data_IF_660923311941
#
_entry.id   IF_660923311941
#
_cell.length_a   1.000
_cell.length_b   1.000
_cell.length_c   1.000
_cell.angle_alpha   90.00
_cell.angle_beta   90.00
_cell.angle_gamma   90.00
#
_symmetry.space_group_name_H-M   'P 1'
#
loop_
_entity.id
_entity.type
_entity.pdbx_description
1 polymer ?
#
# COMPACT_ATOMS: atom_id res chain seq x y z
N UNK A 1 -1.33 8.34 -6.82
CA UNK A 1 -2.69 8.46 -6.41
C UNK A 1 -2.68 9.57 -5.72
N UNK A 2 -3.04 10.78 -6.31
CA UNK A 2 -2.95 12.08 -5.46
C UNK A 2 -4.35 12.28 -4.71
N UNK A 3 -4.51 13.19 -3.18
CA UNK A 3 -5.88 13.21 -2.40
C UNK A 3 -6.78 13.87 -3.88
N UNK A 4 -6.27 14.95 -4.65
CA UNK A 4 -7.63 15.17 -5.24
C UNK A 4 -7.99 13.93 -6.15
N UNK A 5 -7.53 12.59 -6.97
CA UNK A 5 -8.28 11.58 -7.42
C UNK A 5 -8.80 10.94 -6.12
N UNK A 6 -8.02 10.79 -5.02
CA UNK A 6 -8.97 10.09 -3.88
C UNK A 6 -10.85 10.63 -3.45
N UNK A 7 -10.45 12.69 -3.81
CA UNK A 7 -11.79 13.35 -2.94
C UNK A 7 -12.56 13.15 -4.43
N UNK A 8 -12.38 13.11 -5.71
CA UNK A 8 -13.22 12.37 -6.44
C UNK A 8 -13.70 10.74 -6.35
N UNK A 9 -13.30 10.25 -6.11
CA UNK A 9 -13.65 8.60 -5.61
C UNK A 9 -14.44 8.59 -4.50
N UNK A 10 -14.10 9.47 -3.74
CA UNK A 10 -14.92 9.62 -1.94
C UNK A 10 -16.03 10.05 -2.88
N UNK A 11 -16.39 11.04 -3.05
CA UNK A 11 -17.53 11.80 -3.82
C UNK A 11 -18.48 10.92 -4.27
N UNK A 12 -18.01 9.85 -5.43
CA UNK A 12 -18.47 9.02 -5.68
C UNK A 12 -19.08 7.68 -5.55
N UNK A 13 -18.06 7.49 -4.81
CA UNK A 13 -18.68 6.22 -3.26
C UNK A 13 -19.12 6.37 -2.17
N UNK A 14 -19.44 7.75 -2.05
CA UNK A 14 -19.84 7.60 -0.39
C UNK A 14 -21.64 7.45 -0.58
N UNK A 15 -21.49 6.71 0.42
CA UNK A 15 -23.28 5.86 1.21
C UNK A 15 -23.86 5.70 -0.05
N UNK A 16 -22.92 5.34 -1.52
CA UNK A 16 -23.46 4.51 -2.26
C UNK A 16 -23.85 2.97 -2.31
N UNK A 17 -24.98 2.60 -2.80
CA UNK A 17 -25.04 1.02 -2.68
C UNK A 17 -25.22 0.71 -4.26
N UNK A 18 -25.06 -0.68 -4.04
CA UNK A 18 -24.84 -1.18 -5.70
C UNK A 18 -25.58 -0.55 -6.78
N UNK A 19 -27.53 -1.37 -6.15
CA UNK A 19 -28.28 -0.62 -6.62
C UNK A 19 -28.59 0.78 -7.23
N UNK A 20 -27.54 1.48 -6.59
CA UNK A 20 -27.97 3.46 -7.18
C UNK A 20 -26.63 3.45 -8.03
N UNK A 21 -26.05 2.93 -7.90
CA UNK A 21 -24.83 2.57 -8.78
C UNK A 21 -25.25 2.10 -10.22
N UNK A 22 -26.01 1.10 -10.12
CA UNK A 22 -26.42 0.55 -11.75
C UNK A 22 -27.91 1.36 -12.29
N UNK A 23 -28.34 2.05 -11.30
CA UNK A 23 -29.35 2.29 -12.06
C UNK A 23 -28.49 3.86 -12.76
N UNK A 24 -27.66 4.74 -12.53
CA UNK A 24 -26.71 5.83 -13.01
C UNK A 24 -26.10 5.10 -13.95
N UNK A 25 -25.24 3.70 -13.93
CA UNK A 25 -24.98 3.49 -15.08
C UNK A 25 -25.76 2.59 -16.20
N UNK A 26 -26.65 2.43 -15.96
CA UNK A 26 -27.90 2.46 -16.86
C UNK A 26 -28.74 3.27 -17.54
N UNK A 27 -28.87 4.43 -16.74
CA UNK A 27 -29.44 5.74 -17.36
C UNK A 27 -28.33 6.67 -18.34
N UNK A 28 -27.18 5.83 -18.03
CA UNK A 28 -26.11 6.24 -19.02
C UNK A 28 -25.78 5.62 -20.45
N UNK A 29 -26.33 4.49 -20.06
CA UNK A 29 -26.31 3.71 -21.04
C UNK A 29 -24.78 2.88 -21.32
N UNK A 30 -24.21 2.78 -19.90
CA UNK A 30 -22.75 2.14 -19.61
C UNK A 30 -23.07 0.49 -19.96
N UNK A 31 -21.87 0.15 -21.05
CA UNK A 31 -21.66 -1.65 -21.64
C UNK A 31 -21.83 -1.95 -20.41
N UNK A 32 -21.18 -1.64 -19.44
CA UNK A 32 -20.68 -2.43 -17.85
C UNK A 32 -21.47 -2.61 -16.80
N UNK A 33 -22.60 -2.15 -16.93
CA UNK A 33 -23.62 -2.40 -16.05
C UNK A 33 -24.39 -3.46 -15.52
N UNK A 34 -23.71 -4.30 -15.75
CA UNK A 34 -23.89 -5.57 -15.63
C UNK A 34 -22.96 -6.64 -14.21
N UNK A 35 -21.95 -5.63 -14.74
CA UNK A 35 -20.76 -5.78 -13.32
C UNK A 35 -20.93 -5.78 -11.75
N UNK A 36 -22.08 -4.94 -11.50
CA UNK A 36 -22.59 -4.74 -9.96
C UNK A 36 -23.88 -5.70 -9.92
N UNK A 37 -23.56 -6.47 -9.06
CA UNK A 37 -24.62 -7.20 -8.01
C UNK A 37 -25.51 -6.45 -8.14
N UNK A 38 -27.12 -6.60 -8.08
CA UNK A 38 -28.32 -5.75 -7.54
C UNK A 38 -28.92 -5.78 -6.24
N UNK A 39 -27.80 -5.41 -5.31
CA UNK A 39 -27.74 -6.00 -4.18
C UNK A 39 -28.03 -4.60 -3.38
N UNK A 40 -29.22 -4.32 -1.99
CA UNK A 40 -29.11 -3.33 -1.19
C UNK A 40 -27.32 -3.21 -0.21
N UNK A 41 -26.09 -4.11 -0.58
CA UNK A 41 -24.68 -4.00 -0.16
C UNK A 41 -24.21 -2.51 -0.26
N UNK A 42 -23.34 -2.65 0.65
CA UNK A 42 -22.21 -1.35 0.38
C UNK A 42 -21.55 -1.79 -1.12
N UNK A 43 -21.01 -0.65 -1.87
CA UNK A 43 -20.41 -0.96 -2.95
C UNK A 43 -18.87 -1.24 -2.44
N UNK A 44 -18.77 -2.96 -3.16
CA UNK A 44 -17.12 -3.10 -3.18
C UNK A 44 -16.55 -2.66 -4.23
N UNK A 45 -15.38 -1.70 -3.54
CA UNK A 45 -15.06 -1.14 -4.83
C UNK A 45 -13.50 -1.88 -5.30
N UNK A 46 -12.97 -2.43 -6.79
CA UNK A 46 -11.78 -2.35 -6.84
C UNK A 46 -11.34 -1.78 -8.09
N UNK A 47 -9.89 -1.72 -8.02
CA UNK A 47 -9.39 -0.58 -9.32
C UNK A 47 -10.35 -0.93 -10.78
N UNK A 48 -10.55 -1.86 -11.42
CA UNK A 48 -11.44 -2.22 -12.29
C UNK A 48 -13.26 -1.80 -11.71
N UNK A 49 -13.97 -1.73 -10.83
CA UNK A 49 -14.85 -1.20 -10.92
C UNK A 49 -14.86 0.14 -10.89
N UNK A 50 -13.91 0.44 -9.80
CA UNK A 50 -13.75 1.67 -9.42
C UNK A 50 -13.91 2.73 -10.83
N UNK A 51 -13.09 2.15 -11.60
CA UNK A 51 -13.15 2.59 -13.24
C UNK A 51 -14.30 2.66 -14.40
N UNK A 52 -15.27 1.98 -13.36
CA UNK A 52 -16.40 2.20 -14.88
C UNK A 52 -17.31 2.66 -13.74
N UNK A 53 -17.14 2.89 -12.94
CA UNK A 53 -18.19 3.47 -12.23
C UNK A 53 -18.22 5.23 -12.17
N UNK A 54 -16.47 5.40 -12.59
CA UNK A 54 -16.25 6.40 -12.54
C UNK A 54 -16.92 7.52 -14.18
N UNK A 55 -16.67 6.33 -15.12
CA UNK A 55 -17.47 6.73 -16.26
C UNK A 55 -18.79 6.45 -16.63
N UNK A 56 -19.60 5.90 -15.73
CA UNK A 56 -20.68 6.20 -15.26
C UNK A 56 -21.53 7.14 -14.68
N UNK A 57 -20.58 7.93 -13.75
CA UNK A 57 -20.89 9.22 -13.47
C UNK A 57 -20.12 10.47 -14.53
N UNK A 58 -19.15 10.06 -14.42
CA UNK A 58 -18.58 11.51 -15.50
C UNK A 58 -18.51 11.80 -16.69
N UNK A 59 -18.77 10.04 -17.45
CA UNK A 59 -18.44 9.86 -18.63
C UNK A 59 -17.26 9.53 -19.22
N UNK A 60 -17.17 8.75 -20.26
CA UNK A 60 -16.49 8.15 -20.73
C UNK A 60 -14.51 8.57 -20.88
N UNK A 61 -14.98 9.81 -20.95
CA UNK A 61 -13.63 10.29 -20.52
C UNK A 61 -12.56 10.50 -19.45
N UNK A 62 -13.82 10.21 -18.67
CA UNK A 62 -12.96 9.58 -17.12
C UNK A 62 -12.58 8.35 -16.61
N UNK A 63 -13.13 7.63 -17.55
CA UNK A 63 -12.54 6.31 -17.63
C UNK A 63 -11.03 5.95 -18.04
N UNK A 64 -10.94 6.84 -19.28
CA UNK A 64 -10.13 7.09 -20.18
C UNK A 64 -8.48 7.26 -19.07
N UNK A 65 -8.95 8.48 -18.71
CA UNK A 65 -7.99 9.63 -17.95
C UNK A 65 -7.66 8.53 -16.86
N UNK A 66 -8.45 8.13 -16.01
CA UNK A 66 -8.19 6.31 -15.17
C UNK A 66 -7.44 5.42 -15.75
N UNK A 67 -7.86 5.37 -16.39
CA UNK A 67 -6.73 3.92 -16.85
C UNK A 67 -5.11 4.42 -17.58
N UNK A 68 -4.96 5.72 -18.15
CA UNK A 68 -3.91 6.32 -18.13
C UNK A 68 -3.06 6.37 -16.85
N UNK A 69 -4.19 7.16 -15.76
CA UNK A 69 -3.20 7.12 -14.50
C UNK A 69 -2.99 6.13 -14.13
N UNK A 70 -3.47 4.93 -14.00
CA UNK A 70 -2.97 3.80 -13.61
C UNK A 70 -1.66 2.99 -14.25
N UNK A 71 -1.77 3.39 -15.65
CA UNK A 71 -0.46 3.26 -16.19
C UNK A 71 0.67 3.80 -16.09
N UNK A 72 0.29 5.29 -16.15
CA UNK A 72 1.38 6.01 -15.37
C UNK A 72 1.72 5.95 -14.11
N UNK A 73 1.07 4.90 -13.12
CA UNK A 73 1.35 5.10 -11.59
C UNK A 73 2.37 3.61 -11.60
N UNK A 74 2.08 3.01 -12.26
CA UNK A 74 3.01 1.35 -12.89
C UNK A 74 4.15 1.81 -13.03
N UNK A 75 4.41 3.17 -14.10
CA UNK A 75 5.67 3.18 -14.37
C UNK A 75 6.14 4.27 -13.60
N UNK A 76 5.60 5.24 -12.85
CA UNK A 76 6.34 5.42 -11.81
C UNK A 76 7.26 5.05 -10.57
N UNK A 77 6.21 3.83 -10.36
CA UNK A 77 6.50 2.73 -9.69
C UNK A 77 7.68 1.73 -10.02
N UNK A 78 7.79 1.63 -10.87
CA UNK A 78 8.94 1.12 -11.56
C UNK A 78 10.43 1.74 -11.40
N UNK A 79 10.33 2.91 -11.68
CA UNK A 79 11.60 4.02 -11.43
C UNK A 79 11.81 3.96 -10.35
N UNK A 80 10.95 4.58 -9.42
CA UNK A 80 11.45 4.44 -7.61
C UNK A 80 11.74 3.14 -7.41
N UNK A 81 11.04 2.21 -7.56
CA UNK A 81 11.55 0.97 -6.90
C UNK A 81 13.39 0.83 -8.06
N UNK A 82 13.47 0.98 -8.41
CA UNK A 82 15.26 0.61 -9.20
C UNK A 82 15.89 1.57 -8.55
N UNK A 83 15.74 2.79 -8.37
CA UNK A 83 16.32 3.65 -7.52
C UNK A 83 16.59 3.72 -6.11
N UNK A 84 15.38 3.20 -5.05
CA UNK A 84 15.68 2.82 -4.00
C UNK A 84 16.48 1.28 -4.22
N UNK A 85 16.25 1.01 -4.77
CA UNK A 85 16.85 -0.64 -4.60
C UNK A 85 18.38 -0.72 -4.91
N UNK A 86 18.69 0.51 -5.65
CA UNK A 86 20.15 0.60 -5.96
C UNK A 86 21.04 1.25 -4.74
N UNK A 87 19.99 2.41 -4.16
CA UNK A 87 20.53 2.71 -2.79
C UNK A 87 20.76 1.78 -1.69
N UNK A 88 19.88 1.10 -1.33
CA UNK A 88 19.89 0.29 -0.46
C UNK A 88 20.83 -1.36 -0.73
N UNK A 89 20.85 -1.62 -1.94
CA UNK A 89 21.94 -2.41 -2.65
C UNK A 89 23.57 -2.04 -2.49
N UNK A 90 23.65 -1.37 -2.92
CA UNK A 90 25.06 -0.58 -2.64
C UNK A 90 25.37 0.41 -1.78
N UNK A 91 24.69 0.59 -0.64
CA UNK A 91 24.72 1.06 0.45
C UNK A 91 24.71 0.12 1.21
N UNK A 92 24.25 -1.03 1.48
CA UNK A 92 23.89 -2.02 2.38
C UNK A 92 24.95 -3.67 2.15
N UNK A 93 24.70 -3.87 0.67
CA UNK A 93 25.41 -5.28 0.67
C UNK A 93 26.27 -4.72 -0.65
N UNK A 94 26.81 -3.71 -0.28
CA UNK A 94 27.95 -2.99 -1.52
C UNK A 94 28.10 -4.12 -2.90
N UNK A 95 26.57 -4.27 -3.29
CA UNK A 95 26.76 -4.85 -4.08
C UNK A 95 26.20 -4.30 -5.71
N UNK A 96 27.42 -4.24 -6.39
CA UNK A 96 27.41 -3.27 -7.31
C UNK A 96 26.49 -4.23 -9.23
N UNK A 97 25.28 -3.95 -9.28
CA UNK A 97 24.44 -4.54 -10.24
C UNK A 97 23.92 -3.19 -11.44
N UNK A 98 24.18 -4.37 -12.45
CA UNK A 98 23.80 -3.13 -13.81
C UNK A 98 22.31 -3.08 -13.43
N UNK A 99 21.82 -1.70 -14.20
CA UNK A 99 20.49 -1.39 -13.79
C UNK A 99 19.37 -2.26 -14.40
N UNK A 100 19.80 -2.89 -15.67
CA UNK A 100 18.91 -3.73 -16.50
C UNK A 100 18.77 -5.03 -15.89
N UNK A 101 19.51 -5.50 -15.14
CA UNK A 101 19.43 -7.01 -14.59
C UNK A 101 18.56 -6.31 -13.29
N UNK A 102 19.02 -5.69 -12.39
CA UNK A 102 18.23 -4.92 -11.28
C UNK A 102 16.46 -4.99 -11.57
N UNK A 103 16.23 -4.38 -12.74
CA UNK A 103 14.83 -3.94 -13.18
C UNK A 103 14.22 -5.49 -13.74
N UNK A 104 14.92 -5.98 -14.26
CA UNK A 104 14.70 -7.90 -14.61
C UNK A 104 13.97 -8.15 -13.37
N UNK A 105 15.38 -8.58 -12.58
CA UNK A 105 14.86 -9.30 -11.51
C UNK A 105 13.92 -9.15 -10.40
N UNK A 106 14.03 -7.55 -10.11
CA UNK A 106 12.96 -7.12 -9.54
C UNK A 106 11.60 -7.58 -9.72
N UNK A 107 11.36 -7.03 -11.25
CA UNK A 107 10.02 -7.07 -12.37
C UNK A 107 9.42 -8.83 -12.23
N UNK A 108 10.77 -9.44 -12.28
CA UNK A 108 10.39 -11.02 -12.64
C UNK A 108 9.97 -11.45 -11.17
N UNK A 109 10.05 -11.09 -9.96
CA UNK A 109 10.15 -11.75 -8.70
C UNK A 109 8.68 -11.07 -8.36
N UNK A 110 8.03 -9.87 -9.14
CA UNK A 110 6.83 -9.18 -8.35
C UNK A 110 5.53 -9.58 -9.52
N UNK A 111 6.30 -10.35 -11.03
CA UNK A 111 5.19 -10.69 -11.80
C UNK A 111 4.25 -12.00 -11.88
N UNK A 112 5.84 -12.80 -12.11
CA UNK A 112 5.62 -14.15 -11.33
C UNK A 112 4.54 -14.66 -10.56
N UNK A 113 4.59 -14.49 -9.22
CA UNK A 113 3.76 -14.64 -8.11
C UNK A 113 1.74 -13.97 -8.92
N UNK A 114 1.70 -12.89 -8.93
CA UNK A 114 0.53 -12.24 -9.43
C UNK A 114 0.24 -12.89 -11.06
N UNK A 115 1.29 -13.10 -12.33
CA UNK A 115 0.38 -14.10 -13.12
C UNK A 115 0.32 -15.97 -12.25
N UNK A 116 1.17 -16.24 -11.52
CA UNK A 116 0.60 -17.33 -11.34
C UNK A 116 -0.62 -17.35 -10.64
N UNK A 117 -1.11 -16.61 -9.74
CA UNK A 117 -2.48 -16.80 -8.83
C UNK A 117 -3.42 -16.36 -9.85
N UNK A 118 -2.91 -15.27 -11.13
CA UNK A 118 -4.25 -15.02 -12.48
C UNK A 118 -4.33 -16.24 -12.95
N UNK A 119 -3.48 -17.28 -13.41
CA UNK A 119 -3.63 -18.23 -14.13
C UNK A 119 -4.04 -19.73 -13.03
N UNK A 120 -4.02 -19.55 -12.24
CA UNK A 120 -4.14 -20.89 -11.24
C UNK A 120 -5.16 -20.73 -10.15
N UNK A 121 -5.60 -19.87 -10.14
CA UNK A 121 -6.79 -19.54 -8.37
C UNK A 121 -8.13 -18.80 -9.16
N UNK A 122 -8.91 -19.10 -7.77
CA UNK A 122 -10.02 -18.02 -8.25
C UNK A 122 -9.41 -16.32 -7.63
N UNK A 123 -10.35 -15.44 -8.17
CA UNK A 123 -10.33 -13.76 -7.33
C UNK A 123 -10.16 -13.81 -5.29
N UNK A 124 -10.51 -14.36 -5.22
CA UNK A 124 -10.74 -14.50 -3.63
C UNK A 124 -9.09 -14.31 -2.82
N UNK A 125 -8.18 -15.43 -3.86
CA UNK A 125 -6.64 -15.44 -3.42
C UNK A 125 -5.79 -14.68 -3.57
N UNK A 126 -6.65 -13.15 -4.03
CA UNK A 126 -5.66 -11.81 -4.89
C UNK A 126 -5.82 -10.87 -3.33
N UNK A 127 -6.92 -11.05 -2.75
CA UNK A 127 -7.17 -10.10 -1.84
C UNK A 127 -6.28 -10.56 -0.58
N UNK A 128 -6.18 -11.82 -0.53
CA UNK A 128 -5.54 -12.42 1.06
C UNK A 128 -3.42 -12.30 0.52
N UNK A 129 -3.23 -11.97 -0.64
CA UNK A 129 -2.02 -11.16 -1.42
C UNK A 129 -1.57 -10.11 -0.63
N UNK A 130 -3.03 -8.89 -0.95
CA UNK A 130 -2.74 -7.63 -0.81
C UNK A 130 -2.13 -7.41 0.26
N UNK A 131 -3.35 -8.70 1.58
CA UNK A 131 -3.09 -8.20 2.90
C UNK A 131 -1.84 -8.74 3.19
N UNK A 132 -1.32 -9.74 2.90
CA UNK A 132 0.27 -10.63 3.12
C UNK A 132 1.24 -9.16 2.65
N UNK A 133 1.47 -8.35 1.71
CA UNK A 133 1.92 -7.46 1.00
C UNK A 133 1.95 -6.38 2.47
N UNK A 134 0.55 -5.97 2.64
CA UNK A 134 0.42 -4.89 3.50
C UNK A 134 0.92 -5.44 4.82
N UNK A 135 0.81 -6.55 5.26
CA UNK A 135 1.59 -6.99 6.63
C UNK A 135 3.05 -6.75 6.47
N UNK A 136 3.97 -7.38 5.01
CA UNK A 136 5.18 -7.21 5.20
C UNK A 136 6.10 -5.56 5.02
N UNK A 137 5.18 -4.63 4.51
CA UNK A 137 5.26 -3.23 4.08
C UNK A 137 5.30 -2.62 5.72
N UNK A 138 4.22 -3.49 6.66
CA UNK A 138 3.96 -2.48 7.78
C UNK A 138 5.31 -3.16 8.88
N UNK A 139 5.99 -4.33 8.78
CA UNK A 139 7.07 -4.60 9.63
C UNK A 139 8.41 -4.12 9.27
N UNK A 140 8.44 -3.63 7.79
CA UNK A 140 9.47 -2.87 7.52
C UNK A 140 9.83 -1.66 7.45
N UNK A 141 8.30 -0.98 7.23
CA UNK A 141 8.27 1.17 7.91
C UNK A 141 9.22 1.24 9.40
N UNK A 142 9.13 0.67 10.28
CA UNK A 142 10.06 1.08 11.20
C UNK A 142 11.68 1.31 11.25
N UNK A 143 11.95 0.02 10.79
CA UNK A 143 13.15 -0.17 10.02
C UNK A 143 13.96 1.52 9.19
N UNK A 144 13.09 1.80 8.37
CA UNK A 144 13.42 2.65 7.52
C UNK A 144 13.04 4.50 8.60
N UNK A 145 11.93 4.33 9.04
CA UNK A 145 11.86 5.85 10.04
C UNK A 145 12.62 5.97 10.82
N UNK A 146 13.28 5.13 11.78
CA UNK A 146 13.67 4.92 13.20
C UNK A 146 15.19 5.67 12.38
N UNK A 147 15.69 5.07 12.19
CA UNK A 147 16.90 5.48 11.45
C UNK A 147 16.83 7.09 10.72
N UNK A 148 15.89 7.11 9.77
CA UNK A 148 15.99 8.74 9.22
C UNK A 148 16.23 9.80 10.17
N UNK A 149 14.79 9.65 11.33
CA UNK A 149 14.45 10.14 12.97
C UNK A 149 15.50 10.34 13.52
N UNK A 150 16.88 9.57 13.32
CA UNK A 150 17.99 9.58 14.59
C UNK A 150 19.06 10.48 13.71
N UNK A 151 19.43 10.19 12.40
CA UNK A 151 20.01 10.48 11.41
C UNK A 151 20.01 12.00 11.15
N UNK A 152 18.34 12.57 11.41
CA UNK A 152 18.12 13.61 10.53
C UNK A 152 17.98 14.67 11.61
N UNK A 153 18.19 13.94 13.20
CA UNK A 153 18.43 14.56 14.68
C UNK A 153 20.01 14.88 15.06
N UNK A 154 21.08 14.19 14.34
CA UNK A 154 22.60 13.96 14.60
C UNK A 154 22.95 15.27 14.23
N UNK A 155 23.27 16.27 15.20
CA UNK A 155 24.22 17.18 14.96
C UNK A 155 25.77 17.09 13.79
N UNK A 156 26.07 15.77 14.26
CA UNK A 156 27.23 15.47 13.28
C UNK A 156 26.97 15.22 11.61
N UNK A 157 25.93 14.79 12.21
CA UNK A 157 25.41 14.36 10.73
C UNK A 157 24.86 15.52 9.56
N UNK A 158 23.87 16.42 10.34
CA UNK A 158 23.04 17.34 9.80
C UNK A 158 23.52 19.00 9.96
N UNK A 159 24.35 18.93 10.91
CA UNK A 159 25.07 20.33 11.66
C UNK A 159 24.20 21.62 11.45
N UNK A 160 23.97 22.31 10.62
CA UNK A 160 23.08 23.70 11.39
C UNK A 160 21.73 23.28 10.71
N UNK A 161 21.41 22.26 10.12
CA UNK A 161 20.01 21.63 9.70
C UNK A 161 19.91 20.50 10.34
N UNK A 162 19.96 20.42 11.31
CA UNK A 162 19.42 19.18 12.58
C UNK A 162 18.25 19.70 12.82
N UNK A 163 17.12 18.46 13.17
CA UNK A 163 16.03 18.95 13.45
C UNK A 163 16.11 19.31 15.16
N UNK A 164 15.13 20.38 15.09
CA UNK A 164 15.07 20.66 16.52
C UNK A 164 13.92 19.85 17.28
N UNK A 165 14.10 20.27 18.85
CA UNK A 165 13.44 19.12 19.61
C UNK A 165 11.35 18.63 19.37
N UNK A 166 11.01 20.18 18.79
CA UNK A 166 9.67 20.21 18.49
C UNK A 166 9.76 18.67 17.65
N UNK A 167 10.41 19.23 16.09
CA UNK A 167 10.28 18.27 14.96
C UNK A 167 10.46 16.65 15.41
N UNK A 168 12.00 16.58 16.46
CA UNK A 168 11.84 15.37 16.82
C UNK A 168 10.95 14.40 17.68
N UNK A 169 10.05 15.43 18.49
CA UNK A 169 8.70 14.74 19.44
C UNK A 169 7.82 14.55 18.15
N UNK A 170 7.44 15.45 17.30
CA UNK A 170 6.52 15.49 16.32
C UNK A 170 6.72 14.53 15.41
N UNK A 171 7.93 13.50 15.02
CA UNK A 171 8.50 13.15 14.29
C UNK A 171 8.36 11.71 14.91
N UNK A 172 8.57 11.70 16.79
CA UNK A 172 8.74 10.33 17.38
C UNK A 172 7.06 10.05 17.77
N UNK A 173 6.16 10.87 17.45
CA UNK A 173 4.70 10.35 17.98
C UNK A 173 4.03 9.87 16.19
N UNK A 174 4.80 10.76 15.44
CA UNK A 174 3.88 10.20 14.06
C UNK A 174 4.49 8.75 13.85
N UNK A 175 5.92 8.36 14.46
CA UNK A 175 6.39 7.18 14.08
C UNK A 175 5.24 5.56 14.60
N UNK A 176 5.30 6.27 16.07
CA UNK A 176 4.27 5.42 17.41
C UNK A 176 2.78 5.70 16.40
N UNK A 177 2.08 6.66 16.14
CA UNK A 177 0.99 6.46 15.18
C UNK A 177 1.13 5.10 14.21
N UNK A 178 2.18 4.76 13.18
CA UNK A 178 2.30 4.48 12.34
C UNK A 178 2.47 2.94 12.66
N UNK A 179 3.06 2.97 14.00
CA UNK A 179 3.56 1.50 14.20
C UNK A 179 2.32 1.19 14.73
N UNK A 180 1.24 1.45 15.56
CA UNK A 180 -0.19 0.97 15.90
C UNK A 180 -0.71 0.95 15.06
N UNK A 181 -1.16 1.71 13.90
CA UNK A 181 -2.06 0.79 12.44
C UNK A 181 -1.78 -0.16 11.73
N UNK A 182 -0.21 -0.16 12.12
CA UNK A 182 0.54 -1.57 11.36
C UNK A 182 0.50 -2.55 12.33
N UNK A 183 0.18 -2.50 13.35
CA UNK A 183 0.37 -3.54 14.26
C UNK A 183 -1.52 -3.96 14.08
N UNK A 184 -2.17 -2.86 14.28
CA UNK A 184 -3.38 -3.23 14.22
C UNK A 184 -4.04 -3.90 13.08
N UNK A 185 -3.15 -3.60 11.80
CA UNK A 185 -3.77 -4.34 10.90
C UNK A 185 -2.84 -5.73 10.71
N UNK A 186 -2.12 -6.14 11.28
CA UNK A 186 -1.40 -7.27 11.31
C UNK A 186 -2.13 -7.96 12.37
N UNK A 187 -2.99 -7.46 13.30
CA UNK A 187 -3.89 -8.48 14.31
C UNK A 187 -4.98 -8.78 13.73
N UNK A 188 -5.75 -7.79 12.64
CA UNK A 188 -6.74 -8.13 12.09
C UNK A 188 -6.77 -9.17 11.05
N UNK A 189 -5.42 -9.06 10.15
CA UNK A 189 -5.26 -10.42 9.11
C UNK A 189 -4.83 -11.74 10.15
N UNK A 190 -4.44 -11.76 11.33
CA UNK A 190 -3.93 -13.20 12.33
C UNK A 190 -5.54 -13.63 12.51
N UNK A 191 -6.27 -12.93 13.09
CA UNK A 191 -7.47 -13.07 12.67
C UNK A 191 -8.41 -14.16 12.08
N UNK A 192 -8.16 -13.61 11.14
CA UNK A 192 -8.81 -14.00 9.92
C UNK A 192 -8.50 -15.53 9.35
N UNK A 193 -6.62 -15.79 9.72
CA UNK A 193 -6.41 -16.87 9.38
C UNK A 193 -6.76 -18.15 10.14
N UNK A 194 -7.57 -18.23 11.58
CA UNK A 194 -8.14 -18.93 12.00
C UNK A 194 -7.34 -20.14 12.72
N UNK A 195 -5.91 -20.36 12.67
CA UNK A 195 -4.96 -21.22 13.37
C UNK A 195 -4.29 -20.54 14.39
N UNK A 196 -4.44 -21.29 15.61
CA UNK A 196 -3.97 -20.45 17.25
C UNK A 196 -2.61 -20.69 17.00
N UNK A 197 -2.19 -21.77 16.35
CA UNK A 197 -0.62 -21.79 16.08
C UNK A 197 0.13 -20.43 15.57
N UNK A 198 -0.65 -19.72 14.72
CA UNK A 198 -0.09 -18.69 13.64
C UNK A 198 -0.06 -17.95 14.55
N UNK A 199 -1.21 -17.55 15.02
CA UNK A 199 -1.78 -16.67 16.22
C UNK A 199 -0.31 -16.70 17.25
N UNK A 200 -0.14 -17.50 17.69
CA UNK A 200 1.42 -17.23 19.08
C UNK A 200 2.17 -16.81 18.05
N UNK A 201 2.64 -17.74 17.01
CA UNK A 201 3.72 -16.93 16.54
C UNK A 201 3.93 -15.41 15.81
N UNK A 202 2.48 -14.89 15.24
CA UNK A 202 2.66 -14.01 15.33
C UNK A 202 2.51 -12.76 16.26
N UNK A 203 2.06 -13.08 17.59
CA UNK A 203 2.16 -12.50 18.74
C UNK A 203 3.23 -12.41 18.95
N UNK A 204 4.32 -13.60 19.19
CA UNK A 204 5.50 -13.39 19.86
C UNK A 204 6.38 -12.51 18.71
N UNK A 205 6.10 -12.52 17.37
CA UNK A 205 6.90 -11.72 16.38
C UNK A 205 6.94 -10.46 16.91
N UNK A 206 5.83 -10.14 16.86
CA UNK A 206 5.01 -8.91 16.85
C UNK A 206 5.09 -7.81 18.85
N UNK A 207 5.67 -8.51 19.56
CA UNK A 207 6.46 -8.92 20.92
C UNK A 207 7.45 -8.06 20.77
N UNK A 208 8.46 -9.08 20.32
CA UNK A 208 9.80 -8.85 19.65
C UNK A 208 9.91 -7.78 18.94
N UNK A 209 9.32 -7.52 18.01
CA UNK A 209 9.12 -6.50 16.96
C UNK A 209 8.87 -4.97 17.72
N UNK A 210 8.39 -4.89 18.55
CA UNK A 210 8.04 -3.89 19.25
C UNK A 210 8.78 -3.96 20.14
N UNK A 211 9.01 -4.43 21.06
CA UNK A 211 10.22 -4.38 21.73
C UNK A 211 11.93 -4.07 21.26
N UNK A 212 12.14 -4.39 20.38
CA UNK A 212 12.96 -3.96 19.35
C UNK A 212 13.10 -2.91 18.66
N UNK A 213 11.90 -2.15 18.25
CA UNK A 213 11.17 -0.74 17.84
C UNK A 213 11.71 0.37 19.09
N UNK A 214 10.68 -0.27 20.30
CA UNK A 214 10.93 0.65 21.65
C UNK A 214 12.58 0.89 21.88
N UNK A 215 13.05 -0.49 22.11
CA UNK A 215 14.66 -0.74 22.40
C UNK A 215 15.50 0.32 21.22
N UNK A 216 15.02 0.74 20.21
CA UNK A 216 15.86 1.90 19.37
C UNK A 216 14.79 3.30 19.35
N UNK A 217 14.37 3.02 19.82
CA UNK A 217 13.85 4.80 20.05
C UNK A 217 14.15 4.93 21.29
N UNK A 218 14.10 4.11 22.83
CA UNK A 218 14.78 4.45 23.81
C UNK A 218 16.21 5.42 23.98
N UNK A 219 16.85 5.07 23.28
CA UNK A 219 18.48 5.72 23.10
C UNK A 219 18.03 7.27 22.19
N UNK A 220 17.10 7.66 21.67
CA UNK A 220 17.27 8.94 20.92
C UNK A 220 16.96 10.00 22.08
#
# INVERSE_FOLDING_TARGET
>A
INVFVVSVFAEAFFEKTNKQVVEVCKNNSSPHADLFPSDNSTLAVDIYKGGVVLGCYFGPAALYIWAVGILAAGQSSTMTGTYSGQFVMEGFLNLKWSRFARVILTRSIAIIPTLLVAVFQDVEHLTGMNDFLNVLQSLQLPFALIPILTFTSLRPVMSEFSNGIGWRIAGGILVLIVCSINMYFVVVYVQELGHVALYVVAAVVSVAYLTFVFYLVSPV
#
